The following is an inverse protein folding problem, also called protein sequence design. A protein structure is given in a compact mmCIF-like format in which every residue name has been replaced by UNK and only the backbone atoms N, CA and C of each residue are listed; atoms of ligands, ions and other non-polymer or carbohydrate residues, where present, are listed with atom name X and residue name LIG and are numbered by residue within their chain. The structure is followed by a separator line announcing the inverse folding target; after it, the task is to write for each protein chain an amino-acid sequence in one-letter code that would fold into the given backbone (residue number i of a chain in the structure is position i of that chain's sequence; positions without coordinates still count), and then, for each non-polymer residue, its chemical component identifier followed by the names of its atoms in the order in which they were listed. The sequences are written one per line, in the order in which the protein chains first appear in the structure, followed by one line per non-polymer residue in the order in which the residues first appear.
data_IF_604279587859
#
_entry.id   IF_604279587859
#
_cell.length_a   1.000
_cell.length_b   1.000
_cell.length_c   1.000
_cell.angle_alpha   90.00
_cell.angle_beta   90.00
_cell.angle_gamma   90.00
#
_symmetry.space_group_name_H-M   'P 1'
#
loop_
_entity.id
_entity.type
_entity.pdbx_description
1 polymer ?
#
# COMPACT_ATOMS: atom_id res chain seq x y z
N UNK A 1 -19.06 -42.59 -5.39
CA UNK A 1 -18.68 -42.15 -4.33
C UNK A 1 -17.92 -40.62 -4.42
N UNK A 2 -18.44 -39.66 -3.93
CA UNK A 2 -17.70 -38.51 -4.59
C UNK A 2 -16.95 -38.22 -2.98
N UNK A 3 -15.59 -38.66 -3.24
CA UNK A 3 -14.66 -38.40 -1.97
C UNK A 3 -14.41 -36.66 -2.16
N UNK A 4 -14.87 -35.88 -0.43
CA UNK A 4 -14.30 -34.96 -0.77
C UNK A 4 -13.02 -34.63 -0.12
N UNK A 5 -11.70 -34.30 -1.35
CA UNK A 5 -10.00 -33.96 -1.14
C UNK A 5 -10.13 -32.84 -0.47
N UNK A 6 -9.48 -32.65 0.91
CA UNK A 6 -8.63 -31.81 1.23
C UNK A 6 -7.66 -31.80 1.18
N UNK A 7 -7.44 -30.33 0.18
CA UNK A 7 -6.37 -29.99 -0.15
C UNK A 7 -6.13 -28.94 0.45
N UNK A 8 -4.57 -29.23 1.30
CA UNK A 8 -4.39 -28.05 2.59
C UNK A 8 -3.28 -27.01 1.02
N UNK A 9 -4.04 -25.85 0.91
CA UNK A 9 -3.48 -24.82 -0.17
C UNK A 9 -1.41 -24.53 0.43
N UNK A 10 -0.74 -24.60 0.11
CA UNK A 10 0.72 -24.23 1.16
C UNK A 10 1.32 -23.03 -0.01
N UNK A 11 1.63 -22.26 0.09
CA UNK A 11 2.70 -21.05 0.01
C UNK A 11 3.57 -21.53 -0.74
N UNK A 12 4.23 -20.59 -1.53
CA UNK A 12 5.57 -21.24 -2.79
C UNK A 12 6.99 -21.71 -1.60
N UNK A 13 7.40 -22.66 -2.14
CA UNK A 13 8.55 -23.74 -1.87
C UNK A 13 7.62 -24.60 -0.31
N UNK A 14 6.43 -24.91 -0.44
CA UNK A 14 6.21 -26.13 0.57
C UNK A 14 5.84 -24.69 1.94
N UNK A 15 5.61 -24.00 2.07
CA UNK A 15 5.67 -23.26 3.37
C UNK A 15 3.62 -23.57 3.89
N UNK A 16 4.06 -22.93 5.12
CA UNK A 16 2.56 -23.01 5.66
C UNK A 16 2.43 -22.00 6.18
N UNK A 17 3.62 -20.80 6.23
CA UNK A 17 2.70 -19.52 6.77
C UNK A 17 3.46 -18.70 5.83
N UNK A 18 2.51 -17.49 5.35
CA UNK A 18 3.57 -16.33 4.53
C UNK A 18 3.15 -15.16 5.46
N UNK A 19 3.95 -13.77 5.46
CA UNK A 19 3.97 -12.95 5.29
C UNK A 19 4.04 -11.97 4.74
N UNK A 20 2.99 -10.65 4.81
CA UNK A 20 3.05 -9.96 3.87
C UNK A 20 2.99 -8.35 4.56
N UNK A 21 3.49 -7.44 3.77
CA UNK A 21 3.37 -5.90 4.47
C UNK A 21 2.84 -4.91 3.19
N UNK A 22 1.81 -4.72 3.70
CA UNK A 22 1.15 -3.62 2.64
C UNK A 22 1.43 -2.27 3.46
N UNK A 23 1.68 -1.19 2.93
CA UNK A 23 1.45 0.01 3.11
C UNK A 23 0.56 1.09 1.84
N UNK A 24 -0.44 2.36 2.51
CA UNK A 24 -1.28 2.70 2.04
C UNK A 24 -0.80 4.53 1.91
N UNK A 25 -1.10 4.89 0.25
CA UNK A 25 -1.01 6.72 0.51
C UNK A 25 0.36 6.92 0.06
N UNK A 26 1.51 6.34 -0.11
CA UNK A 26 2.31 7.17 -0.69
C UNK A 26 3.24 8.19 0.06
N UNK A 27 3.17 8.43 1.54
CA UNK A 27 3.35 9.42 2.53
C UNK A 27 5.01 9.71 2.32
N UNK A 28 5.66 10.33 2.83
CA UNK A 28 7.37 10.86 3.23
C UNK A 28 7.88 9.81 4.07
N UNK A 29 6.90 8.86 5.59
CA UNK A 29 7.36 8.64 5.74
C UNK A 29 7.99 7.04 5.38
N UNK A 30 7.10 6.49 4.34
CA UNK A 30 7.65 5.56 3.53
C UNK A 30 9.33 5.46 3.15
N UNK A 31 9.98 6.95 3.42
CA UNK A 31 11.50 6.87 2.71
C UNK A 31 12.20 5.68 3.98
N UNK A 32 11.43 6.10 5.10
CA UNK A 32 11.94 5.22 6.26
C UNK A 32 12.09 3.76 6.40
N UNK A 33 10.79 3.12 6.21
CA UNK A 33 9.54 2.38 6.27
C UNK A 33 10.70 1.70 4.80
N UNK A 34 11.28 1.92 3.78
CA UNK A 34 11.51 1.57 2.85
C UNK A 34 13.21 0.80 3.05
N UNK A 35 13.49 1.75 3.42
CA UNK A 35 15.03 1.64 4.23
C UNK A 35 14.80 0.58 4.72
N UNK A 36 14.20 0.40 6.17
CA UNK A 36 14.09 -0.51 7.19
C UNK A 36 14.09 -1.65 6.48
N UNK A 37 13.16 -2.03 5.50
CA UNK A 37 12.78 -3.20 4.78
C UNK A 37 13.91 -3.59 4.44
N UNK A 38 14.33 -2.91 3.07
CA UNK A 38 15.42 -3.19 2.32
C UNK A 38 16.53 -3.61 3.37
N UNK A 39 16.66 -3.25 4.76
CA UNK A 39 17.91 -3.95 5.38
C UNK A 39 18.05 -4.90 6.21
N UNK A 40 16.38 -5.34 6.42
CA UNK A 40 16.03 -6.58 6.66
C UNK A 40 15.56 -7.87 5.84
N UNK A 41 15.63 -7.09 4.30
CA UNK A 41 14.84 -8.34 3.16
C UNK A 41 13.31 -8.72 3.10
N UNK A 42 12.55 -7.33 3.77
CA UNK A 42 11.37 -7.45 3.61
C UNK A 42 11.00 -7.18 2.62
N UNK A 43 9.59 -7.67 1.69
CA UNK A 43 9.07 -7.25 1.01
C UNK A 43 7.90 -6.56 0.90
N UNK A 44 7.32 -5.71 0.20
CA UNK A 44 6.12 -5.69 0.69
C UNK A 44 5.82 -4.44 -0.94
N UNK A 45 3.98 -4.57 -0.86
CA UNK A 45 3.20 -3.40 -1.83
C UNK A 45 3.16 -2.09 -1.06
N UNK A 46 3.65 -1.32 -1.89
CA UNK A 46 2.79 0.06 -1.46
C UNK A 46 1.94 0.54 -2.63
N UNK A 47 0.44 0.57 -1.84
CA UNK A 47 -0.57 1.22 -2.91
C UNK A 47 -0.36 3.05 -2.97
N UNK A 48 -0.72 3.50 -4.27
CA UNK A 48 -0.52 5.20 -4.08
C UNK A 48 -1.57 5.75 -4.98
N UNK A 49 -2.11 6.93 -4.93
CA UNK A 49 -2.95 7.57 -5.26
C UNK A 49 -2.15 8.47 -6.32
N UNK A 50 -2.32 8.30 -7.13
CA UNK A 50 -1.83 9.00 -8.50
C UNK A 50 -1.80 10.31 -8.85
N UNK A 51 -3.27 10.65 -7.89
CA UNK A 51 -3.53 12.18 -7.64
C UNK A 51 -3.51 12.85 -7.35
N UNK A 52 -2.60 12.74 -6.12
CA UNK A 52 -2.08 13.59 -4.92
C UNK A 52 -0.68 13.28 -4.22
N UNK A 53 0.22 13.08 -5.66
CA UNK A 53 0.98 12.74 -5.07
C UNK A 53 1.94 14.23 -5.19
N UNK A 54 3.07 14.74 -4.04
CA UNK A 54 3.29 15.95 -4.01
C UNK A 54 2.44 16.55 -2.94
N UNK A 55 1.22 16.22 -2.89
CA UNK A 55 0.68 16.86 -1.67
C UNK A 55 1.08 16.97 -0.23
N UNK A 56 0.77 18.16 0.49
CA UNK A 56 1.41 19.01 1.83
C UNK A 56 0.24 18.74 2.96
N UNK A 57 -0.65 17.92 3.02
CA UNK A 57 -1.73 17.51 4.10
C UNK A 57 -1.06 17.37 5.73
N UNK A 58 -1.75 17.37 6.27
CA UNK A 58 -1.35 17.20 7.52
C UNK A 58 -2.42 16.08 8.13
N UNK A 59 -2.37 15.37 9.19
CA UNK A 59 -3.21 14.46 9.62
C UNK A 59 -3.68 14.75 11.49
N UNK A 60 -4.48 15.03 11.63
CA UNK A 60 -4.89 15.38 13.15
C UNK A 60 -6.44 14.72 13.29
N UNK A 61 -6.16 13.82 14.45
CA UNK A 61 -6.78 13.06 15.12
C UNK A 61 -6.64 13.05 16.37
N UNK A 62 -7.69 12.34 17.31
CA UNK A 62 -7.70 12.08 18.70
C UNK A 62 -6.17 11.37 19.40
N UNK A 63 -4.97 11.64 19.39
CA UNK A 63 -3.73 11.03 19.88
C UNK A 63 -2.60 11.46 18.40
N UNK A 64 -2.95 11.54 17.72
CA UNK A 64 -2.55 12.02 16.09
C UNK A 64 -2.04 13.11 15.61
N UNK A 65 -1.11 13.58 15.63
CA UNK A 65 -0.67 15.23 15.26
C UNK A 65 0.18 14.93 14.25
N UNK A 66 0.47 14.40 13.02
CA UNK A 66 2.21 14.19 12.11
C UNK A 66 1.15 14.75 10.49
N UNK A 67 2.50 14.95 9.96
CA UNK A 67 2.80 15.88 8.38
C UNK A 67 1.57 13.94 8.00
N UNK A 68 1.10 14.41 6.42
CA UNK A 68 0.88 13.30 5.88
C UNK A 68 1.26 14.07 4.64
N UNK A 69 2.32 14.25 4.82
CA UNK A 69 2.97 14.48 3.33
C UNK A 69 3.26 13.38 1.93
N UNK A 70 2.53 13.65 0.64
CA UNK A 70 2.88 12.71 -0.20
C UNK A 70 4.10 12.96 -0.83
N UNK A 71 4.65 11.57 -1.10
CA UNK A 71 5.99 11.57 -1.97
C UNK A 71 5.87 12.41 -3.14
N UNK A 72 6.45 13.07 -3.70
CA UNK A 72 6.82 13.29 -5.40
C UNK A 72 6.84 12.46 -6.13
N UNK A 73 6.26 12.70 -7.87
CA UNK A 73 6.23 11.83 -8.68
C UNK A 73 7.76 11.21 -8.82
N UNK A 74 8.54 12.24 -8.84
CA UNK A 74 9.90 12.10 -8.94
C UNK A 74 10.94 11.30 -8.25
N UNK A 75 10.51 11.58 -7.23
CA UNK A 75 10.65 10.59 -6.00
C UNK A 75 10.43 9.23 -5.80
N UNK A 76 9.07 8.37 -6.69
CA UNK A 76 8.40 7.51 -6.34
C UNK A 76 9.63 6.33 -7.01
N UNK A 77 10.06 6.46 -7.96
CA UNK A 77 11.01 5.10 -8.61
C UNK A 77 12.07 4.99 -7.49
N UNK A 78 12.74 5.63 -6.82
CA UNK A 78 13.93 5.84 -5.93
C UNK A 78 13.51 5.33 -4.88
N UNK A 79 12.54 5.83 -3.72
CA UNK A 79 11.67 5.27 -2.93
C UNK A 79 10.93 4.21 -2.42
N UNK A 80 10.71 3.97 -3.79
CA UNK A 80 10.34 2.06 -3.77
C UNK A 80 11.12 1.00 -4.49
N UNK A 81 11.71 1.74 -4.98
CA UNK A 81 13.38 0.50 -6.01
C UNK A 81 13.02 -0.86 -5.28
N UNK A 82 12.96 -1.67 -5.82
CA UNK A 82 12.39 -2.81 -5.36
C UNK A 82 11.81 -3.69 -4.65
N UNK A 83 10.16 -2.95 -4.54
CA UNK A 83 9.23 -3.28 -4.48
C UNK A 83 7.98 -3.12 -5.12
N UNK A 84 6.91 -3.50 -4.82
CA UNK A 84 5.74 -3.68 -5.77
C UNK A 84 4.93 -2.24 -5.39
N UNK A 85 4.54 -1.69 -6.48
CA UNK A 85 3.81 -0.51 -6.95
C UNK A 85 2.40 -1.04 -6.39
N UNK A 86 1.52 -0.26 -6.04
CA UNK A 86 -0.01 -0.45 -6.57
C UNK A 86 -1.07 0.27 -6.36
N UNK A 87 -1.94 0.37 -6.82
CA UNK A 87 -3.06 1.59 -6.93
C UNK A 87 -3.86 1.45 -6.17
N UNK A 88 -4.38 2.44 -5.36
CA UNK A 88 -4.94 3.51 -4.39
C UNK A 88 -6.17 4.40 -4.52
N UNK A 89 -6.54 4.26 -6.26
CA UNK A 89 -7.32 5.67 -6.58
C UNK A 89 -6.46 6.31 -6.51
N UNK A 90 -6.76 7.62 -7.47
CA UNK A 90 -6.67 8.54 -8.06
C UNK A 90 -6.25 9.86 -6.69
N UNK A 91 -7.61 10.05 -5.81
CA UNK A 91 -7.66 11.24 -5.08
C UNK A 91 -7.93 10.43 -4.06
N UNK A 92 -8.11 9.05 -3.58
CA UNK A 92 -8.58 8.43 -2.35
C UNK A 92 -10.25 9.33 -1.80
N UNK A 93 -11.25 8.84 -2.66
CA UNK A 93 -12.07 9.45 -2.25
C UNK A 93 -13.12 8.02 -1.26
N UNK A 94 -14.17 8.68 -0.29
CA UNK A 94 -14.90 7.70 0.49
C UNK A 94 -15.85 6.97 -0.23
N UNK A 95 -15.76 6.13 -0.81
CA UNK A 95 -16.79 5.37 -2.25
C UNK A 95 -17.75 5.28 -1.81
N UNK A 96 -18.30 5.12 -0.06
CA UNK A 96 -19.49 5.32 0.29
C UNK A 96 -20.69 6.37 -0.02
N UNK A 97 -19.75 7.51 -0.43
CA UNK A 97 -20.26 8.69 -0.10
C UNK A 97 -20.73 9.18 -2.10
N UNK A 98 -19.89 8.81 -2.68
CA UNK A 98 -19.43 8.40 -4.42
C UNK A 98 -21.15 8.65 -4.98
N UNK A 99 -21.55 9.00 -5.71
CA UNK A 99 -22.54 8.21 -6.70
C UNK A 99 -21.80 6.69 -7.50
N UNK A 100 -22.79 6.06 -7.56
CA UNK A 100 -21.85 5.02 -8.45
C UNK A 100 -22.54 5.25 -9.88
N UNK A 101 -22.43 6.13 -10.54
CA UNK A 101 -21.94 6.83 -12.02
C UNK A 101 -20.68 7.24 -11.84
N UNK A 102 -20.08 7.32 -10.62
CA UNK A 102 -18.59 8.43 -10.85
C UNK A 102 -17.42 6.97 -10.11
N UNK A 103 -18.26 6.21 -9.13
CA UNK A 103 -17.56 4.98 -8.77
C UNK A 103 -16.35 4.64 -9.55
N UNK A 104 -16.76 4.19 -10.90
CA UNK A 104 -16.31 3.66 -12.40
C UNK A 104 -14.80 4.15 -12.74
N UNK A 105 -14.59 5.61 -12.42
CA UNK A 105 -13.47 6.70 -12.98
C UNK A 105 -12.42 6.36 -12.00
#
# INVERSE_FOLDING_TARGET
MLRLRQDIPLFPGGRKKAFTLSSDDGVTQDTRLTELMRKYGIKGTFHLNSGLMGDRDWLIQPGIDVSHYKLRRDEIKEVYDGFEIAVHTMTHPDLTTVPSSMAAW
#
